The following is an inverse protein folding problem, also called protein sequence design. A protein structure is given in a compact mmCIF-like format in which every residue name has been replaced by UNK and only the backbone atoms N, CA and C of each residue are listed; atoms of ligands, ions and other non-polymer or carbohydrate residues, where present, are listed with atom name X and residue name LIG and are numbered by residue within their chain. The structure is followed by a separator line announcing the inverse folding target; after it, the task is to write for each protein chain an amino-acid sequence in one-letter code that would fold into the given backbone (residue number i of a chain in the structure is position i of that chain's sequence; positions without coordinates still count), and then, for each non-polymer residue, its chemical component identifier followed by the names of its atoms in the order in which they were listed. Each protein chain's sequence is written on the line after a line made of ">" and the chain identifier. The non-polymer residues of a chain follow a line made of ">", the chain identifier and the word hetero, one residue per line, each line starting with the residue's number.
data_IF_893095556978
#
_entry.id   IF_893095556978
#
_cell.length_a   1.000
_cell.length_b   1.000
_cell.length_c   1.000
_cell.angle_alpha   90.00
_cell.angle_beta   90.00
_cell.angle_gamma   90.00
#
_symmetry.space_group_name_H-M   'P 1'
#
loop_
_entity.id
_entity.type
_entity.pdbx_description
1 polymer ?
#
# COMPACT_ATOMS: atom_id res chain seq x y z
N UNK A 1 4.32 -35.42 11.30
CA UNK A 1 5.13 -34.53 10.04
C UNK A 1 5.02 -33.24 10.80
N UNK A 2 5.95 -32.82 11.52
CA UNK A 2 5.92 -31.49 12.02
C UNK A 2 6.66 -30.29 10.75
N UNK A 3 5.47 -29.33 10.19
CA UNK A 3 5.68 -28.64 9.49
C UNK A 3 6.88 -27.65 9.88
N UNK A 4 8.14 -27.49 9.58
CA UNK A 4 8.78 -26.56 10.32
C UNK A 4 8.41 -25.42 9.81
N UNK A 5 8.50 -23.96 11.10
CA UNK A 5 8.56 -22.66 10.48
C UNK A 5 9.09 -22.55 9.59
N UNK A 6 8.72 -21.92 8.30
CA UNK A 6 9.61 -22.02 7.37
C UNK A 6 10.53 -19.95 7.40
N UNK A 7 11.73 -20.15 8.12
CA UNK A 7 12.67 -19.23 8.22
C UNK A 7 12.39 -17.89 7.72
N UNK A 8 11.53 -17.98 6.20
CA UNK A 8 11.50 -16.90 5.65
C UNK A 8 10.67 -15.90 6.23
N UNK A 9 11.28 -14.97 7.62
CA UNK A 9 10.44 -13.69 8.17
C UNK A 9 9.93 -13.05 6.92
N UNK A 10 9.13 -11.78 7.62
CA UNK A 10 8.92 -10.82 6.64
C UNK A 10 9.38 -9.13 7.50
N UNK A 11 9.85 -8.42 6.89
CA UNK A 11 9.86 -7.27 7.22
C UNK A 11 8.47 -6.62 6.83
N UNK A 12 8.02 -5.78 7.89
CA UNK A 12 6.82 -4.89 7.98
C UNK A 12 7.11 -3.17 7.87
N UNK A 13 6.58 -2.42 7.06
CA UNK A 13 7.05 -1.33 7.43
C UNK A 13 5.97 -0.33 6.89
N UNK A 14 5.10 0.62 8.57
CA UNK A 14 3.91 1.37 8.46
C UNK A 14 4.52 3.09 7.91
N UNK A 15 3.80 3.27 7.36
CA UNK A 15 3.99 5.00 7.02
C UNK A 15 2.43 5.62 7.14
N UNK A 16 2.54 6.43 8.14
CA UNK A 16 1.64 7.28 8.58
C UNK A 16 1.15 8.86 8.13
N UNK A 17 0.30 9.16 7.03
CA UNK A 17 0.00 10.65 7.01
C UNK A 17 -0.90 11.33 8.04
N UNK A 18 -1.05 12.68 8.03
CA UNK A 18 -2.02 13.22 8.77
C UNK A 18 -3.07 14.21 7.43
N UNK A 19 -3.17 13.20 6.67
CA UNK A 19 -4.02 13.96 5.37
C UNK A 19 -5.64 13.78 5.73
N UNK A 20 -6.31 13.97 4.59
CA UNK A 20 -7.41 14.36 4.58
C UNK A 20 -8.29 13.18 4.91
N UNK A 21 -7.37 11.79 4.44
CA UNK A 21 -7.67 10.17 4.60
C UNK A 21 -8.79 10.00 3.36
N UNK A 22 -9.27 8.52 3.40
CA UNK A 22 -10.03 8.05 2.53
C UNK A 22 -11.07 6.99 3.03
N UNK A 23 -11.93 6.86 2.64
CA UNK A 23 -13.55 5.73 2.52
C UNK A 23 -12.89 4.47 2.30
N UNK A 24 -12.63 3.72 3.10
CA UNK A 24 -12.20 2.36 3.01
C UNK A 24 -12.48 2.17 2.04
N UNK A 25 -13.91 1.86 1.36
CA UNK A 25 -13.98 1.60 0.11
C UNK A 25 -13.01 1.38 -0.98
N UNK A 26 -12.10 2.56 -0.91
CA UNK A 26 -11.34 2.91 -1.89
C UNK A 26 -10.06 2.68 -1.79
N UNK A 27 -9.58 1.67 -0.54
CA UNK A 27 -8.50 1.13 -0.21
C UNK A 27 -7.56 0.41 -1.19
N UNK A 28 -8.57 -0.57 -2.19
CA UNK A 28 -8.04 -1.09 -3.12
C UNK A 28 -7.99 -0.68 -4.58
N UNK A 29 -8.50 0.69 -4.37
CA UNK A 29 -8.71 1.22 -5.76
C UNK A 29 -7.73 2.31 -6.00
N UNK A 30 -7.32 3.32 -4.81
CA UNK A 30 -6.38 3.70 -5.05
C UNK A 30 -4.56 3.75 -5.37
N UNK A 31 -4.52 2.17 -5.81
CA UNK A 31 -3.60 1.32 -6.12
C UNK A 31 -3.72 1.28 -8.08
N UNK A 32 -4.82 1.63 -7.74
CA UNK A 32 -4.96 1.27 -9.74
C UNK A 32 -4.46 3.05 -10.66
N UNK A 33 -3.61 2.45 -11.56
CA UNK A 33 -3.36 3.67 -12.42
C UNK A 33 -4.19 4.57 -12.77
N UNK A 34 -3.86 6.22 -12.96
CA UNK A 34 -5.18 6.93 -13.23
C UNK A 34 -5.97 7.27 -12.43
N UNK A 35 -6.66 6.29 -11.71
CA UNK A 35 -7.56 6.58 -11.14
C UNK A 35 -7.79 7.66 -9.66
N UNK A 36 -8.19 8.72 -9.54
CA UNK A 36 -8.40 9.59 -9.08
C UNK A 36 -9.81 9.71 -7.92
N UNK A 37 -9.81 9.58 -6.75
CA UNK A 37 -10.95 9.65 -5.83
C UNK A 37 -11.58 11.70 -5.67
N UNK A 38 -11.03 12.21 -6.09
CA UNK A 38 -11.16 13.71 -5.85
C UNK A 38 -11.18 14.26 -7.92
N UNK A 39 -11.70 15.38 -7.45
CA UNK A 39 -11.75 15.79 -9.60
C UNK A 39 -10.72 16.28 -9.22
N UNK A 40 -10.40 16.95 -10.46
CA UNK A 40 -8.74 17.59 -11.36
C UNK A 40 -8.23 18.84 -9.93
N UNK A 41 -9.67 19.88 -9.65
CA UNK A 41 -9.05 21.12 -8.89
C UNK A 41 -9.09 20.91 -7.16
N UNK A 42 -8.46 19.51 -6.80
CA UNK A 42 -8.36 19.27 -5.24
C UNK A 42 -7.41 19.44 -4.89
N UNK A 43 -6.40 17.93 -5.70
CA UNK A 43 -5.19 18.10 -5.16
C UNK A 43 -4.13 17.97 -6.45
N UNK A 44 -3.07 18.34 -6.89
CA UNK A 44 -1.71 18.50 -7.65
C UNK A 44 -1.37 17.05 -7.08
N UNK A 45 -0.90 16.43 -8.83
CA UNK A 45 -0.48 14.91 -8.81
C UNK A 45 -0.56 13.98 -9.94
N UNK A 46 -0.04 13.38 -10.30
CA UNK A 46 -0.76 12.09 -11.49
C UNK A 46 -1.16 10.98 -10.98
N UNK A 47 -1.59 11.23 -9.97
CA UNK A 47 -2.50 10.01 -9.24
C UNK A 47 -1.51 8.49 -9.62
N UNK A 48 -0.55 8.31 -9.69
CA UNK A 48 0.66 6.92 -10.02
C UNK A 48 1.16 6.81 -9.06
N UNK A 49 1.59 7.35 -8.23
CA UNK A 49 2.45 7.30 -7.27
C UNK A 49 2.22 5.66 -6.29
N UNK A 50 1.20 5.55 -5.98
CA UNK A 50 0.43 4.30 -5.22
C UNK A 50 0.40 3.10 -6.12
N UNK A 51 0.31 3.41 -7.61
CA UNK A 51 0.05 2.45 -8.60
C UNK A 51 1.87 1.63 -8.61
N UNK A 52 2.78 2.76 -8.74
CA UNK A 52 3.85 2.41 -8.82
C UNK A 52 4.53 1.36 -7.31
N UNK A 53 4.08 2.06 -6.34
CA UNK A 53 4.28 1.55 -5.09
C UNK A 53 4.24 -0.01 -5.13
N UNK A 54 2.77 -0.32 -5.77
CA UNK A 54 2.08 -1.67 -6.18
C UNK A 54 2.64 -2.23 -6.64
N UNK A 55 3.49 -1.74 -7.68
CA UNK A 55 4.17 -2.48 -8.48
C UNK A 55 5.47 -2.86 -7.89
N UNK A 56 6.36 -1.78 -7.22
CA UNK A 56 7.65 -2.78 -6.73
C UNK A 56 7.61 -3.84 -5.87
N UNK A 57 6.39 -3.45 -4.81
CA UNK A 57 6.05 -4.13 -3.63
C UNK A 57 5.86 -5.78 -4.13
N UNK A 58 4.83 -5.36 -5.25
CA UNK A 58 4.61 -6.77 -6.29
C UNK A 58 5.36 -7.65 -6.81
N UNK A 59 6.54 -7.14 -7.27
CA UNK A 59 7.87 -7.40 -7.80
C UNK A 59 8.81 -8.09 -7.02
N UNK A 60 8.88 -7.15 -5.51
CA UNK A 60 9.34 -7.78 -4.46
C UNK A 60 9.06 -9.03 -3.68
N UNK A 61 7.91 -9.63 -3.95
CA UNK A 61 6.82 -10.81 -3.79
C UNK A 61 6.07 -10.42 -2.68
N UNK A 62 6.04 -8.87 -1.97
CA UNK A 62 5.63 -8.74 -1.22
C UNK A 62 3.84 -8.00 -1.44
N UNK A 63 3.23 -7.24 -0.30
CA UNK A 63 1.95 -6.69 -0.29
C UNK A 63 1.86 -5.59 -0.06
N UNK A 64 1.25 -4.43 -0.48
CA UNK A 64 0.55 -2.96 0.25
C UNK A 64 -0.58 -2.92 0.20
N UNK A 65 -0.94 -2.72 1.53
CA UNK A 65 -2.37 -2.54 2.05
C UNK A 65 -2.41 -0.97 2.60
N UNK A 66 -3.04 -0.74 2.99
CA UNK A 66 -3.89 0.73 3.55
C UNK A 66 -5.28 0.64 4.44
N UNK A 67 -4.95 1.20 5.77
CA UNK A 67 -5.82 1.53 6.24
C UNK A 67 -5.96 3.44 6.51
N UNK A 68 -7.50 3.60 6.19
CA UNK A 68 -8.00 5.24 6.65
C UNK A 68 -8.87 5.23 6.77
N UNK A 69 -9.46 6.78 7.38
CA UNK A 69 -10.35 7.10 7.67
C UNK A 69 -10.70 8.75 7.45
N UNK A 70 -11.93 9.45 6.54
CA UNK A 70 -11.63 10.55 6.37
C UNK A 70 -11.53 11.51 8.21
N UNK A 71 -10.88 12.32 7.59
CA UNK A 71 -10.37 13.16 8.52
C UNK A 71 -9.12 12.69 9.27
N UNK A 72 -8.75 11.68 9.62
CA UNK A 72 -8.27 11.15 10.09
C UNK A 72 -6.25 10.49 9.56
N UNK A 73 -6.49 11.11 8.18
CA UNK A 73 -5.24 10.38 7.67
C UNK A 73 -5.06 8.98 7.21
N UNK A 74 -4.03 8.73 6.73
CA UNK A 74 -3.76 7.23 5.89
C UNK A 74 -2.81 6.22 6.66
N UNK A 75 -2.85 5.45 6.92
CA UNK A 75 -1.88 4.26 7.03
C UNK A 75 -1.11 3.34 5.83
N UNK A 76 -0.43 3.71 5.45
CA UNK A 76 0.45 2.34 4.37
C UNK A 76 1.18 1.18 5.25
N UNK A 77 0.96 -0.17 5.33
CA UNK A 77 1.49 -0.78 5.45
C UNK A 77 2.39 -1.68 4.41
N UNK A 78 2.96 -2.10 4.18
CA UNK A 78 4.26 -2.53 3.09
C UNK A 78 4.67 -3.99 4.09
N UNK A 79 4.37 -5.10 4.02
CA UNK A 79 5.29 -6.04 3.92
C UNK A 79 6.20 -6.87 2.95
N UNK A 80 7.58 -7.16 3.36
CA UNK A 80 8.26 -7.97 2.42
C UNK A 80 9.00 -9.01 2.67
N UNK A 81 9.07 -10.14 1.77
CA UNK A 81 9.85 -11.44 1.93
C UNK A 81 11.38 -10.96 2.37
N UNK A 82 12.03 -11.54 4.27
CA UNK A 82 13.24 -11.09 3.88
C UNK A 82 14.17 -11.80 2.83
N UNK A 83 14.35 -12.58 2.11
CA UNK A 83 14.64 -13.22 1.01
C UNK A 83 13.80 -13.04 -0.20
N UNK A 84 14.63 -12.71 -1.03
CA UNK A 84 13.76 -12.60 -2.64
C UNK A 84 13.44 -13.80 -2.74
N UNK A 85 12.35 -14.14 -3.75
CA UNK A 85 12.59 -15.57 -4.62
C UNK A 85 13.65 -15.67 -6.03
N UNK A 86 14.25 -16.03 -5.79
CA UNK A 86 15.21 -16.57 -6.68
C UNK A 86 14.91 -16.96 -8.21
#
# INVERSE_FOLDING_TARGET
>A
MDSQPNQNGCWEISVQDNGIGLDEKFSERIFVPLERLHGRSAYEGTGIGLAICKKIVSRHGGRITVKSQLGEGSTFTITLPKSQPT
#
